data_IF_579626584629
#
_entry.id   IF_579626584629
#
_cell.length_a   1.000
_cell.length_b   1.000
_cell.length_c   1.000
_cell.angle_alpha   90.00
_cell.angle_beta   90.00
_cell.angle_gamma   90.00
#
_symmetry.space_group_name_H-M   'P 1'
#
loop_
_entity.id
_entity.type
_entity.pdbx_description
1 polymer ?
#
# COMPACT_ATOMS: atom_id res chain seq x y z
N UNK A 1 -30.99 -28.59 -18.58
CA UNK A 1 -31.82 -27.57 -17.96
C UNK A 1 -32.59 -27.02 -18.94
N UNK A 2 -33.79 -26.69 -19.40
CA UNK A 2 -34.24 -25.41 -20.51
C UNK A 2 -34.13 -23.84 -20.36
N UNK A 3 -32.82 -23.70 -20.68
CA UNK A 3 -33.12 -21.83 -20.37
C UNK A 3 -34.50 -20.97 -20.66
N UNK A 4 -35.31 -21.11 -21.58
CA UNK A 4 -36.60 -20.76 -21.56
C UNK A 4 -37.41 -20.86 -20.13
N UNK A 5 -37.49 -22.26 -19.67
CA UNK A 5 -37.79 -23.08 -18.48
C UNK A 5 -37.26 -22.22 -17.46
N UNK A 6 -36.31 -21.69 -17.44
CA UNK A 6 -35.29 -21.34 -16.72
C UNK A 6 -35.93 -20.18 -16.22
N UNK A 7 -35.91 -19.18 -17.28
CA UNK A 7 -36.48 -17.46 -17.13
C UNK A 7 -38.34 -17.69 -16.84
N UNK A 8 -38.88 -19.07 -17.33
CA UNK A 8 -40.12 -18.78 -17.51
C UNK A 8 -40.55 -17.94 -18.14
N UNK A 9 -40.23 -18.01 -19.98
CA UNK A 9 -40.34 -17.52 -21.09
C UNK A 9 -40.57 -18.13 -22.37
N UNK A 10 -41.51 -18.04 -23.47
CA UNK A 10 -41.91 -18.76 -24.23
C UNK A 10 -40.26 -18.83 -25.51
N UNK A 11 -40.14 -20.06 -25.95
CA UNK A 11 -38.94 -20.27 -26.85
C UNK A 11 -38.91 -18.89 -27.87
N UNK A 12 -40.04 -18.36 -28.18
CA UNK A 12 -40.20 -17.22 -28.81
C UNK A 12 -40.08 -15.91 -28.91
N UNK A 13 -39.72 -15.84 -27.19
CA UNK A 13 -39.68 -14.70 -26.28
C UNK A 13 -38.40 -13.62 -26.63
N UNK A 14 -38.99 -11.76 -26.97
CA UNK A 14 -37.88 -11.18 -27.36
C UNK A 14 -36.77 -10.78 -26.44
N UNK A 15 -36.01 -10.23 -26.79
CA UNK A 15 -34.47 -9.62 -26.08
C UNK A 15 -35.21 -8.98 -24.96
N UNK A 16 -36.11 -7.73 -24.88
CA UNK A 16 -37.23 -7.40 -24.17
C UNK A 16 -37.76 -8.31 -22.74
N UNK A 17 -38.45 -9.32 -23.68
CA UNK A 17 -38.93 -9.98 -22.48
C UNK A 17 -37.85 -10.87 -21.60
N UNK A 18 -37.15 -11.68 -22.25
CA UNK A 18 -36.05 -12.27 -21.59
C UNK A 18 -35.10 -11.70 -20.42
N UNK A 19 -35.15 -10.22 -20.90
CA UNK A 19 -33.92 -9.06 -20.00
C UNK A 19 -35.29 -9.00 -18.34
N UNK A 20 -36.59 -8.75 -18.99
CA UNK A 20 -37.71 -8.06 -17.81
C UNK A 20 -37.84 -9.79 -17.36
N UNK A 21 -37.67 -10.83 -17.65
CA UNK A 21 -38.00 -12.15 -16.87
C UNK A 21 -36.78 -12.27 -16.02
N UNK A 22 -35.86 -12.40 -16.39
CA UNK A 22 -34.20 -12.25 -15.11
C UNK A 22 -34.14 -10.79 -14.90
N UNK A 23 -34.84 -9.77 -14.97
CA UNK A 23 -34.36 -9.04 -13.67
C UNK A 23 -35.89 -8.87 -12.53
N UNK A 24 -36.74 -9.76 -13.09
CA UNK A 24 -37.80 -10.06 -11.48
C UNK A 24 -37.42 -11.83 -10.70
N UNK A 25 -36.56 -12.34 -11.78
CA UNK A 25 -36.41 -13.73 -10.91
C UNK A 25 -34.91 -12.89 -10.27
N UNK A 26 -33.84 -12.76 -10.94
CA UNK A 26 -32.60 -12.20 -10.04
C UNK A 26 -32.69 -11.39 -9.23
N UNK A 27 -34.22 -10.54 -8.81
CA UNK A 27 -34.02 -9.77 -7.65
C UNK A 27 -34.80 -10.50 -6.63
N UNK A 28 -35.66 -11.40 -7.08
CA UNK A 28 -36.11 -12.25 -6.20
C UNK A 28 -35.28 -13.70 -5.43
N UNK A 29 -34.28 -13.71 -6.42
CA UNK A 29 -33.42 -15.18 -5.49
C UNK A 29 -31.80 -14.21 -5.32
N UNK A 30 -32.01 -12.86 -5.30
CA UNK A 30 -30.59 -12.22 -4.64
C UNK A 30 -29.92 -12.94 -3.78
N UNK A 31 -28.69 -13.59 -3.47
CA UNK A 31 -28.30 -13.84 -2.62
C UNK A 31 -28.04 -13.13 -1.00
N UNK A 32 -27.87 -11.49 -1.51
CA UNK A 32 -28.31 -10.72 -0.39
C UNK A 32 -29.53 -10.47 0.28
N UNK A 33 -30.55 -11.01 -0.55
CA UNK A 33 -32.11 -10.84 0.41
C UNK A 33 -32.20 -12.41 0.88
N UNK A 34 -31.65 -13.14 0.69
CA UNK A 34 -31.56 -14.42 1.44
C UNK A 34 -32.23 -15.44 0.29
N UNK A 35 -31.85 -15.35 -1.01
CA UNK A 35 -32.49 -16.06 -2.48
C UNK A 35 -31.43 -17.42 -2.03
N UNK A 36 -32.07 -18.21 -2.93
CA UNK A 36 -31.18 -19.84 -3.26
C UNK A 36 -30.16 -19.09 -4.28
N UNK A 37 -28.84 -19.63 -3.73
CA UNK A 37 -27.79 -19.24 -4.75
C UNK A 37 -27.47 -20.05 -5.94
N UNK A 38 -28.06 -21.24 -5.78
CA UNK A 38 -28.14 -22.59 -7.06
C UNK A 38 -29.14 -21.75 -8.57
N UNK A 39 -30.29 -21.20 -7.87
CA UNK A 39 -31.81 -21.02 -8.45
C UNK A 39 -31.09 -19.63 -9.18
N UNK A 40 -30.25 -18.61 -8.42
CA UNK A 40 -30.33 -17.59 -8.82
C UNK A 40 -28.50 -17.70 -10.21
N UNK A 41 -27.61 -18.61 -9.72
CA UNK A 41 -26.67 -18.95 -10.75
C UNK A 41 -27.30 -19.93 -12.38
N UNK A 42 -28.30 -20.83 -11.79
CA UNK A 42 -29.17 -21.12 -12.86
C UNK A 42 -30.01 -19.90 -14.01
N UNK A 43 -30.56 -18.97 -13.26
CA UNK A 43 -30.71 -18.12 -14.06
C UNK A 43 -30.34 -17.08 -14.95
N UNK A 44 -28.86 -16.73 -14.07
CA UNK A 44 -27.78 -16.01 -14.64
C UNK A 44 -27.38 -17.19 -15.67
N UNK A 45 -27.57 -17.98 -15.92
CA UNK A 45 -26.44 -19.21 -16.39
C UNK A 45 -27.73 -18.76 -18.04
N UNK A 46 -29.09 -19.11 -17.76
CA UNK A 46 -29.91 -18.56 -18.69
C UNK A 46 -29.98 -17.77 -19.35
N UNK A 47 -29.93 -16.50 -18.69
CA UNK A 47 -30.10 -15.02 -19.24
C UNK A 47 -28.56 -15.07 -20.09
N UNK A 48 -28.08 -15.20 -19.67
CA UNK A 48 -26.01 -15.26 -20.60
C UNK A 48 -26.61 -16.07 -21.69
N UNK A 49 -27.16 -17.17 -21.98
CA UNK A 49 -27.38 -17.60 -23.49
C UNK A 49 -28.48 -17.36 -24.13
N UNK A 50 -29.32 -16.73 -23.65
CA UNK A 50 -30.98 -16.12 -24.24
C UNK A 50 -30.43 -14.38 -25.07
N UNK A 51 -29.58 -14.03 -23.97
CA UNK A 51 -29.84 -13.03 -24.24
C UNK A 51 -28.96 -12.04 -25.47
N UNK A 52 -27.92 -13.20 -26.07
CA UNK A 52 -27.19 -13.01 -27.00
C UNK A 52 -27.65 -13.89 -28.40
N UNK A 53 -27.56 -12.86 -29.23
CA UNK A 53 -28.44 -13.69 -30.23
C UNK A 53 -27.47 -14.68 -31.13
N UNK A 54 -25.89 -14.81 -30.91
CA UNK A 54 -25.28 -15.80 -31.42
C UNK A 54 -25.68 -17.11 -30.42
N UNK A 55 -25.41 -16.63 -28.93
CA UNK A 55 -25.44 -17.90 -28.42
C UNK A 55 -27.23 -18.65 -27.95
N UNK A 56 -27.88 -17.75 -28.46
CA UNK A 56 -29.21 -18.18 -28.56
C UNK A 56 -29.49 -19.16 -30.10
N UNK A 57 -28.99 -18.60 -31.32
CA UNK A 57 -28.78 -19.48 -32.09
C UNK A 57 -28.46 -20.57 -32.34
N UNK A 58 -27.14 -20.70 -31.76
CA UNK A 58 -26.23 -21.98 -31.15
C UNK A 58 -26.99 -22.79 -30.15
N UNK A 59 -27.77 -22.42 -29.33
CA UNK A 59 -28.86 -22.71 -28.31
C UNK A 59 -29.84 -23.50 -28.89
N UNK A 60 -30.47 -22.67 -29.91
CA UNK A 60 -31.92 -23.11 -30.64
C UNK A 60 -31.54 -24.11 -31.75
N UNK A 61 -29.79 -24.05 -32.42
CA UNK A 61 -29.95 -24.58 -33.56
C UNK A 61 -28.44 -25.68 -33.34
N UNK A 62 -28.33 -26.54 -32.31
CA UNK A 62 -27.05 -27.22 -32.02
C UNK A 62 -26.85 -28.23 -33.87
N UNK A 63 -25.89 -27.30 -33.78
CA UNK A 63 -25.00 -28.35 -35.12
C UNK A 63 -24.77 -30.01 -34.35
N UNK A 64 -24.76 -31.16 -35.07
CA UNK A 64 -24.43 -32.41 -35.54
C UNK A 64 -23.52 -32.32 -34.86
N UNK A 65 -23.42 -32.97 -33.55
CA UNK A 65 -21.48 -33.29 -33.36
C UNK A 65 -21.39 -34.21 -34.28
N UNK A 66 -20.18 -34.04 -35.16
CA UNK A 66 -18.98 -35.01 -35.75
C UNK A 66 -18.16 -34.37 -35.09
N UNK A 67 -16.92 -34.62 -34.34
CA UNK A 67 -15.45 -35.09 -33.89
C UNK A 67 -15.40 -35.63 -32.36
N UNK A 68 -15.64 -36.72 -31.48
CA UNK A 68 -15.63 -37.38 -30.51
C UNK A 68 -14.78 -36.77 -29.93
N UNK A 69 -13.79 -36.31 -29.16
CA UNK A 69 -12.80 -36.36 -27.93
C UNK A 69 -13.36 -36.49 -26.59
N UNK A 70 -12.96 -37.03 -25.71
CA UNK A 70 -13.61 -37.60 -24.63
C UNK A 70 -13.24 -37.29 -23.79
N UNK A 71 -14.15 -36.87 -22.52
CA UNK A 71 -13.67 -36.66 -21.01
C UNK A 71 -13.33 -35.25 -20.97
N UNK A 72 -13.84 -34.63 -19.86
CA UNK A 72 -12.98 -33.21 -19.13
C UNK A 72 -14.49 -31.63 -19.84
N UNK A 73 -14.92 -31.32 -18.85
CA UNK A 73 -15.22 -29.96 -19.03
C UNK A 73 -14.43 -28.85 -19.72
N UNK A 74 -15.01 -27.79 -20.68
CA UNK A 74 -13.81 -27.06 -21.04
C UNK A 74 -13.12 -26.19 -20.33
N UNK A 75 -11.97 -26.24 -20.20
CA UNK A 75 -11.28 -25.71 -19.42
C UNK A 75 -11.35 -23.63 -19.65
N UNK A 76 -12.24 -23.45 -20.78
CA UNK A 76 -12.29 -22.27 -20.98
C UNK A 76 -13.53 -21.73 -20.33
N UNK A 77 -14.52 -22.41 -19.31
CA UNK A 77 -15.44 -21.77 -18.74
C UNK A 77 -14.80 -21.18 -17.35
N UNK A 78 -13.62 -21.67 -16.63
CA UNK A 78 -13.39 -20.83 -15.79
C UNK A 78 -12.33 -19.92 -15.85
N UNK A 79 -12.17 -19.58 -17.10
CA UNK A 79 -11.09 -17.94 -17.46
C UNK A 79 -12.26 -17.06 -17.66
N UNK A 80 -13.23 -17.33 -18.56
CA UNK A 80 -14.21 -16.38 -18.87
C UNK A 80 -15.07 -15.95 -17.84
N UNK A 81 -15.38 -16.95 -16.80
CA UNK A 81 -15.97 -16.62 -15.92
C UNK A 81 -15.30 -15.64 -14.73
N UNK A 82 -13.77 -15.90 -14.09
CA UNK A 82 -12.75 -14.76 -13.43
C UNK A 82 -12.77 -13.68 -14.16
N UNK A 83 -12.52 -13.72 -15.36
CA UNK A 83 -12.46 -12.69 -15.78
C UNK A 83 -13.78 -11.48 -16.57
N UNK A 84 -14.62 -12.13 -15.83
CA UNK A 84 -16.44 -11.31 -16.28
C UNK A 84 -16.72 -11.50 -14.60
N UNK A 85 -15.95 -11.63 -13.41
CA UNK A 85 -16.69 -11.28 -12.29
C UNK A 85 -15.70 -11.00 -11.21
N UNK A 86 -14.42 -11.00 -11.79
CA UNK A 86 -13.43 -9.69 -11.10
C UNK A 86 -13.20 -8.74 -11.19
N UNK A 87 -14.11 -7.85 -10.46
CA UNK A 87 -14.15 -6.01 -10.45
C UNK A 87 -14.36 -5.56 -11.56
N UNK A 88 -15.96 -5.43 -11.78
CA UNK A 88 -16.82 -4.15 -12.80
C UNK A 88 -17.91 -4.58 -13.23
N UNK A 89 -18.92 -3.42 -12.72
CA UNK A 89 -20.32 -4.00 -12.80
C UNK A 89 -20.78 -4.26 -14.21
N UNK A 90 -21.20 -5.03 -14.25
CA UNK A 90 -21.46 -5.85 -15.67
C UNK A 90 -22.70 -4.93 -16.36
N UNK A 91 -22.85 -3.97 -15.56
CA UNK A 91 -24.60 -3.15 -16.42
C UNK A 91 -24.24 -1.86 -16.91
N UNK A 92 -23.24 -1.79 -17.64
CA UNK A 92 -23.22 -0.62 -18.11
C UNK A 92 -23.13 -0.61 -19.83
N UNK A 93 -24.29 -1.03 -20.34
CA UNK A 93 -24.19 -1.18 -22.04
C UNK A 93 -23.71 0.12 -22.52
N UNK A 94 -23.59 1.40 -22.36
CA UNK A 94 -23.22 2.28 -22.89
C UNK A 94 -21.56 2.94 -22.99
N UNK A 95 -20.64 2.37 -22.07
CA UNK A 95 -19.35 2.52 -21.83
C UNK A 95 -18.59 1.68 -22.63
N UNK A 96 -19.01 0.78 -23.78
CA UNK A 96 -18.09 0.09 -24.34
C UNK A 96 -17.04 1.25 -25.52
N UNK A 97 -16.57 2.23 -25.26
CA UNK A 97 -15.58 2.82 -25.29
C UNK A 97 -14.20 2.01 -25.25
N UNK A 98 -13.60 1.25 -26.11
CA UNK A 98 -12.49 1.02 -25.84
C UNK A 98 -11.71 1.84 -25.41
N UNK A 99 -11.27 2.24 -24.51
CA UNK A 99 -10.29 3.34 -24.01
C UNK A 99 -8.83 2.24 -24.08
N UNK A 100 -8.07 3.06 -24.75
CA UNK A 100 -7.11 2.32 -25.04
C UNK A 100 -6.39 2.10 -23.93
N UNK A 101 -6.05 0.75 -24.03
CA UNK A 101 -5.43 0.68 -22.59
C UNK A 101 -4.18 1.13 -22.14
N UNK A 102 -4.18 1.65 -21.08
CA UNK A 102 -2.91 2.78 -21.43
C UNK A 102 -2.07 1.68 -20.53
N UNK A 103 -0.69 1.66 -21.15
CA UNK A 103 -0.08 0.69 -20.62
C UNK A 103 0.98 0.81 -19.49
N UNK A 104 0.99 0.73 -18.50
CA UNK A 104 1.05 1.12 -17.03
C UNK A 104 2.75 0.67 -16.57
N UNK A 105 3.85 0.90 -16.81
CA UNK A 105 4.85 0.68 -16.54
C UNK A 105 4.85 0.84 -14.71
N UNK A 106 5.34 -0.11 -14.02
CA UNK A 106 5.89 0.13 -12.79
C UNK A 106 7.49 -0.26 -12.13
N UNK A 107 7.70 0.64 -11.24
CA UNK A 107 8.89 0.77 -10.98
C UNK A 107 9.24 0.84 -9.40
N UNK A 108 10.24 0.58 -8.77
CA UNK A 108 10.69 0.65 -7.14
C UNK A 108 11.60 1.87 -6.88
N UNK A 109 11.52 2.47 -6.11
CA UNK A 109 12.82 3.52 -6.31
C UNK A 109 13.11 3.99 -4.88
N UNK A 110 14.48 3.63 -4.84
CA UNK A 110 15.20 3.67 -3.11
C UNK A 110 15.09 5.41 -2.73
N UNK A 111 15.07 5.43 -1.57
CA UNK A 111 15.26 7.05 -1.25
C UNK A 111 16.12 7.39 -0.14
N UNK A 112 17.03 7.38 0.23
CA UNK A 112 17.02 7.90 1.57
C UNK A 112 16.43 8.36 2.22
N UNK A 113 16.77 8.74 3.80
CA UNK A 113 15.74 9.86 4.97
C UNK A 113 16.11 10.29 4.67
N UNK A 114 17.02 11.57 4.51
CA UNK A 114 17.61 12.68 4.24
C UNK A 114 16.43 12.83 2.82
N UNK A 115 16.70 12.60 1.45
CA UNK A 115 16.04 12.39 0.25
C UNK A 115 14.15 12.48 0.57
N UNK A 116 13.80 11.82 1.50
CA UNK A 116 12.36 11.47 2.63
C UNK A 116 12.39 12.77 2.96
N UNK A 117 12.95 13.45 3.83
CA UNK A 117 12.83 14.65 4.35
C UNK A 117 13.30 15.98 3.69
N UNK A 118 14.07 15.91 2.81
CA UNK A 118 14.19 17.49 1.72
C UNK A 118 12.96 17.50 0.66
N UNK A 119 12.83 16.38 0.30
CA UNK A 119 12.45 15.66 -1.16
C UNK A 119 13.38 16.21 -2.16
N UNK A 120 12.97 16.05 -3.64
CA UNK A 120 14.10 16.49 -4.72
C UNK A 120 13.71 15.94 -5.79
N UNK A 121 14.51 15.97 -6.75
CA UNK A 121 14.48 15.45 -7.91
C UNK A 121 14.98 13.97 -8.24
N UNK A 122 14.99 13.02 -8.84
CA UNK A 122 15.42 11.50 -9.23
C UNK A 122 15.14 11.46 -10.59
N UNK A 123 16.22 11.16 -10.96
CA UNK A 123 15.87 10.57 -12.61
C UNK A 123 16.15 9.20 -12.68
N UNK A 124 15.02 8.48 -13.09
CA UNK A 124 15.00 7.16 -13.52
C UNK A 124 15.28 6.54 -15.12
N UNK A 125 16.12 5.73 -14.91
CA UNK A 125 15.94 4.72 -16.69
C UNK A 125 14.96 3.60 -16.47
N UNK A 126 14.08 4.00 -17.27
CA UNK A 126 13.15 3.21 -17.59
C UNK A 126 13.30 2.04 -18.51
N UNK A 127 13.54 0.96 -19.13
CA UNK A 127 13.92 0.42 -20.39
C UNK A 127 12.78 -0.51 -20.60
N UNK A 128 12.68 0.14 -22.05
CA UNK A 128 11.79 -0.65 -23.02
C UNK A 128 12.40 -1.31 -23.71
N UNK A 129 11.49 -2.39 -24.54
CA UNK A 129 12.27 -3.28 -25.87
C UNK A 129 13.13 -2.48 -26.73
N UNK A 130 13.06 -1.35 -26.95
CA UNK A 130 12.96 -0.75 -28.29
C UNK A 130 14.54 0.26 -27.56
N UNK A 131 13.84 1.16 -26.93
CA UNK A 131 14.91 2.60 -26.18
C UNK A 131 14.89 1.76 -24.29
N UNK A 132 15.79 3.20 -23.93
CA UNK A 132 16.20 3.46 -22.74
C UNK A 132 15.06 4.76 -22.25
N UNK A 133 14.73 5.25 -21.26
CA UNK A 133 14.34 6.48 -21.52
C UNK A 133 14.16 7.06 -19.59
N UNK A 134 15.31 8.29 -20.06
CA UNK A 134 15.42 8.62 -18.27
C UNK A 134 13.88 9.55 -18.35
N UNK A 135 13.48 9.44 -17.62
CA UNK A 135 12.38 9.77 -16.27
C UNK A 135 12.54 10.53 -15.24
N UNK A 136 12.36 11.90 -15.12
CA UNK A 136 12.37 12.67 -13.77
C UNK A 136 11.62 12.57 -13.07
N UNK A 137 11.29 12.16 -11.89
CA UNK A 137 10.82 12.27 -10.79
C UNK A 137 10.68 13.10 -9.67
N UNK A 138 9.64 13.68 -9.11
CA UNK A 138 9.98 14.32 -8.04
C UNK A 138 9.34 13.82 -6.70
N UNK A 139 10.73 13.29 -5.74
CA UNK A 139 10.14 12.53 -4.44
C UNK A 139 9.58 13.74 -3.44
N UNK A 140 8.07 13.27 -2.98
CA UNK A 140 7.80 14.30 -2.47
C UNK A 140 8.24 14.80 -0.49
N UNK A 141 8.14 15.41 0.42
CA UNK A 141 9.05 15.81 1.41
C UNK A 141 7.68 14.84 2.30
N UNK A 142 8.52 14.23 3.18
CA UNK A 142 7.76 13.50 3.98
C UNK A 142 7.33 11.83 3.49
N UNK A 143 7.57 11.97 2.30
CA UNK A 143 6.95 10.36 1.87
C UNK A 143 7.58 8.55 2.50
N UNK A 144 6.88 8.34 2.69
CA UNK A 144 7.07 6.58 3.86
C UNK A 144 7.02 5.95 2.51
N UNK A 145 7.46 4.30 3.68
CA UNK A 145 7.50 3.30 2.86
C UNK A 145 6.79 2.55 1.99
N UNK A 146 6.62 2.34 0.99
CA UNK A 146 5.46 1.74 0.29
C UNK A 146 4.40 2.85 -0.34
N UNK A 147 4.53 4.23 0.07
CA UNK A 147 4.10 5.09 -0.99
C UNK A 147 3.77 4.70 -2.41
N UNK A 148 2.97 5.50 -3.07
CA UNK A 148 2.79 4.98 -4.33
C UNK A 148 2.87 6.67 -5.10
N UNK A 149 3.06 6.82 -6.18
CA UNK A 149 3.08 8.18 -6.88
C UNK A 149 3.00 7.79 -8.39
N UNK A 150 1.39 8.56 -9.43
CA UNK A 150 1.37 7.45 -10.69
C UNK A 150 1.84 9.28 -11.90
N UNK A 151 2.24 8.86 -12.13
CA UNK A 151 2.55 9.62 -13.37
C UNK A 151 2.58 9.57 -14.89
N UNK A 152 1.37 10.21 -15.47
CA UNK A 152 0.77 9.83 -16.48
C UNK A 152 1.70 10.39 -17.91
N UNK A 153 1.39 10.07 -18.61
CA UNK A 153 2.40 10.06 -20.71
C UNK A 153 3.67 10.46 -20.26
N UNK A 154 4.14 8.78 -19.62
CA UNK A 154 5.27 9.26 -19.49
C UNK A 154 6.69 8.55 -20.90
N UNK A 155 5.83 7.91 -21.28
CA UNK A 155 6.55 7.21 -22.41
C UNK A 155 5.37 6.90 -23.42
N UNK A 156 5.79 7.20 -24.27
CA UNK A 156 4.44 6.75 -25.52
C UNK A 156 3.03 6.65 -25.30
N UNK A 157 2.54 7.73 -24.53
CA UNK A 157 1.06 7.61 -23.92
C UNK A 157 0.75 7.03 -22.56
N UNK A 158 1.77 5.97 -22.36
CA UNK A 158 1.46 5.36 -20.99
C UNK A 158 1.80 5.92 -19.27
N UNK A 159 1.62 5.41 -18.92
CA UNK A 159 1.12 5.66 -17.13
C UNK A 159 2.94 5.18 -16.65
N UNK A 160 2.94 5.80 -15.50
CA UNK A 160 4.54 5.27 -14.69
C UNK A 160 3.66 5.35 -13.51
N UNK A 161 3.52 4.05 -12.30
CA UNK A 161 3.60 3.93 -11.07
C UNK A 161 5.33 3.36 -10.75
N UNK A 162 5.25 4.78 -9.78
CA UNK A 162 6.05 4.68 -8.45
C UNK A 162 6.43 3.98 -7.32
N UNK A 163 7.17 2.93 -6.97
CA UNK A 163 6.67 2.95 -5.74
C UNK A 163 8.31 3.31 -4.85
N UNK A 164 7.67 3.96 -3.85
CA UNK A 164 8.98 3.90 -2.50
C UNK A 164 9.48 3.39 -1.88
N UNK A 165 10.50 3.38 -2.12
CA UNK A 165 11.04 2.66 -0.44
C UNK A 165 12.20 3.45 -0.06
N UNK A 166 12.07 3.55 1.79
CA UNK A 166 12.75 4.72 2.29
C UNK A 166 13.91 3.27 2.75
N UNK A 167 15.27 3.64 2.77
CA UNK A 167 16.30 3.03 2.85
C UNK A 167 16.32 3.67 4.40
N UNK A 168 16.83 2.10 5.24
CA UNK A 168 16.71 2.10 7.08
C UNK A 168 18.34 3.02 7.06
N UNK A 169 18.29 4.05 7.58
CA UNK A 169 19.35 5.07 8.05
C UNK A 169 20.02 4.45 9.52
N UNK A 170 21.70 5.00 9.21
CA UNK A 170 22.14 4.63 10.57
C UNK A 170 22.51 4.70 11.76
N UNK A 171 21.67 6.43 11.85
CA UNK A 171 21.64 7.10 13.35
C UNK A 171 20.28 6.95 13.65
N UNK A 172 19.37 6.84 12.59
CA UNK A 172 17.79 7.17 12.85
C UNK A 172 16.72 6.14 12.82
N UNK A 173 15.90 5.38 13.51
CA UNK A 173 14.72 5.00 13.10
C UNK A 173 13.50 5.68 13.21
N UNK A 174 12.72 5.81 12.31
CA UNK A 174 11.79 6.52 12.04
C UNK A 174 10.44 5.88 11.74
N UNK A 175 9.82 6.00 12.76
CA UNK A 175 8.43 5.58 13.55
C UNK A 175 7.66 6.60 13.23
N UNK A 176 6.62 6.80 11.79
CA UNK A 176 5.48 7.32 11.05
C UNK A 176 6.33 8.77 10.65
N UNK A 177 6.28 9.69 11.01
CA UNK A 177 6.94 10.94 11.34
C UNK A 177 7.72 11.47 12.28
N UNK A 178 8.05 10.69 13.19
CA UNK A 178 9.26 10.78 14.41
C UNK A 178 10.46 9.93 13.70
N UNK A 179 11.41 10.88 14.51
CA UNK A 179 12.65 9.86 14.21
C UNK A 179 13.23 10.19 16.07
N UNK A 180 13.53 8.95 15.37
CA UNK A 180 14.07 7.92 17.15
C UNK A 180 16.10 7.69 17.00
N UNK A 181 16.77 8.61 17.91
CA UNK A 181 18.22 8.09 17.77
C UNK A 181 18.76 7.76 19.71
N UNK A 182 19.50 6.98 19.64
CA UNK A 182 20.64 7.10 20.32
C UNK A 182 21.68 7.45 20.52
N UNK A 183 21.32 8.63 21.74
CA UNK A 183 22.77 9.22 22.33
C UNK A 183 23.21 8.85 23.70
N UNK A 184 24.89 8.40 23.34
CA UNK A 184 25.52 7.84 24.18
C UNK A 184 25.99 9.12 25.54
N UNK A 185 25.46 8.83 26.65
CA UNK A 185 26.07 10.11 27.79
C UNK A 185 26.92 9.16 29.03
N UNK A 186 27.58 9.85 29.95
CA UNK A 186 28.00 9.17 30.75
C UNK A 186 27.31 9.05 31.80
N UNK A 187 27.11 8.02 32.67
CA UNK A 187 26.62 8.34 33.94
C UNK A 187 27.06 9.75 35.25
N UNK A 188 28.23 9.91 35.15
CA UNK A 188 28.70 11.19 35.95
C UNK A 188 27.87 12.43 35.29
N UNK A 189 27.31 12.31 33.99
CA UNK A 189 26.94 13.36 33.06
C UNK A 189 24.94 13.66 33.48
N UNK A 190 24.97 12.32 33.91
CA UNK A 190 23.42 12.21 34.05
C UNK A 190 23.32 12.22 36.04
N UNK A 191 24.40 11.99 36.88
CA UNK A 191 24.20 12.73 37.94
C UNK A 191 24.53 14.18 38.25
N UNK A 192 24.93 14.69 37.22
CA UNK A 192 25.03 16.10 37.64
C UNK A 192 24.92 17.41 36.70
N UNK A 193 23.87 16.53 35.78
CA UNK A 193 23.42 17.33 34.55
C UNK A 193 24.60 17.74 33.48
N UNK A 194 24.07 18.05 32.22
CA UNK A 194 25.04 18.12 31.25
C UNK A 194 24.47 19.17 29.85
N UNK A 195 24.95 19.59 29.12
CA UNK A 195 24.80 20.06 27.90
C UNK A 195 25.27 19.49 26.74
N UNK A 196 24.76 19.28 25.66
CA UNK A 196 25.17 18.87 24.46
C UNK A 196 24.58 19.55 23.03
N UNK A 197 25.67 19.15 22.45
CA UNK A 197 25.22 20.05 20.98
C UNK A 197 24.35 18.26 20.27
N UNK A 198 23.01 18.85 19.50
CA UNK A 198 22.95 17.76 18.86
C UNK A 198 21.86 17.95 17.60
N UNK A 199 22.71 17.65 16.27
CA UNK A 199 22.59 18.22 15.41
C UNK A 199 20.99 17.03 14.09
N UNK A 200 20.30 17.59 14.11
CA UNK A 200 18.65 16.81 13.33
C UNK A 200 19.36 16.85 11.87
N UNK A 201 18.13 15.64 11.46
CA UNK A 201 18.19 15.39 10.25
C UNK A 201 18.18 16.68 9.47
N UNK A 202 17.47 18.19 9.38
CA UNK A 202 17.61 18.98 8.50
C UNK A 202 18.87 19.49 8.57
N UNK A 203 19.96 19.09 9.39
CA UNK A 203 21.05 19.88 9.29
C UNK A 203 21.46 20.59 10.48
N UNK A 204 20.24 21.46 11.52
CA UNK A 204 20.17 22.49 12.19
C UNK A 204 20.54 21.62 13.74
N UNK A 205 21.77 22.22 14.32
CA UNK A 205 22.50 22.31 15.49
C UNK A 205 21.72 22.38 16.39
N UNK A 206 21.11 21.91 17.40
CA UNK A 206 20.28 22.62 18.45
C UNK A 206 21.16 21.87 19.82
N UNK A 207 21.21 23.11 20.81
CA UNK A 207 21.76 22.61 22.36
C UNK A 207 20.26 22.07 23.26
N UNK A 208 21.18 20.66 23.58
CA UNK A 208 20.19 19.75 24.81
C UNK A 208 20.62 19.70 25.95
N UNK A 209 19.95 20.29 26.67
CA UNK A 209 19.98 20.58 28.09
C UNK A 209 19.59 19.25 28.68
N UNK A 210 20.37 18.20 29.64
CA UNK A 210 19.97 16.95 30.66
C UNK A 210 20.18 17.64 31.89
N UNK A 211 19.20 17.71 32.76
CA UNK A 211 18.98 18.11 34.00
C UNK A 211 20.00 16.92 35.37
N UNK A 212 20.18 17.24 36.44
CA UNK A 212 21.37 16.55 37.76
C UNK A 212 19.90 15.74 37.71
N UNK A 213 20.38 14.53 38.47
CA UNK A 213 19.68 13.38 38.72
C UNK A 213 18.73 12.62 37.46
N UNK A 214 18.72 13.04 36.16
CA UNK A 214 18.47 12.42 35.57
C UNK A 214 18.66 11.07 34.97
N UNK A 215 16.84 10.08 34.74
CA UNK A 215 17.17 8.49 35.24
C UNK A 215 17.72 8.05 33.79
N UNK A 216 18.65 7.23 33.93
CA UNK A 216 18.99 6.19 32.92
C UNK A 216 17.84 5.84 31.35
N UNK A 217 17.97 5.71 30.40
CA UNK A 217 17.28 5.87 29.29
C UNK A 217 16.04 6.55 28.86
N UNK A 218 15.98 7.54 29.43
CA UNK A 218 14.93 8.71 29.64
C UNK A 218 15.02 8.94 27.84
N UNK A 219 14.09 9.17 27.45
CA UNK A 219 13.77 9.94 26.30
C UNK A 219 13.60 11.54 26.31
N UNK A 220 14.32 12.14 25.63
CA UNK A 220 14.36 13.33 25.13
C UNK A 220 13.37 13.64 23.95
N UNK A 221 12.66 14.78 23.96
CA UNK A 221 11.81 15.01 22.66
C UNK A 221 11.79 16.28 22.34
N UNK A 222 12.27 16.42 21.02
CA UNK A 222 12.64 17.61 20.60
C UNK A 222 11.51 17.92 19.39
N UNK A 223 10.30 18.76 19.99
CA UNK A 223 9.14 18.91 19.06
C UNK A 223 9.38 19.85 17.61
N UNK A 224 8.69 19.09 16.90
CA UNK A 224 8.72 19.43 15.62
C UNK A 224 10.07 19.07 14.46
N UNK A 225 11.41 18.57 15.37
CA UNK A 225 12.53 18.62 14.76
C UNK A 225 12.13 16.95 14.04
N UNK A 226 11.60 15.94 13.82
CA UNK A 226 11.10 14.89 13.11
C UNK A 226 10.85 15.06 12.14
N UNK A 227 10.51 13.58 11.14
CA UNK A 227 10.54 13.63 9.24
C UNK A 227 9.05 15.41 9.22
N UNK A 228 9.24 15.84 7.99
CA UNK A 228 7.78 16.18 7.35
C UNK A 228 6.75 15.52 7.59
N UNK A 229 5.85 15.93 7.62
CA UNK A 229 4.28 15.11 7.41
C UNK A 229 4.33 15.28 6.13
N UNK A 230 3.65 14.08 5.11
CA UNK A 230 3.55 14.30 3.74
C UNK A 230 1.90 15.21 3.77
N UNK A 231 1.91 16.15 2.19
CA UNK A 231 1.26 16.77 2.07
C UNK A 231 1.03 18.10 3.16
N UNK A 232 1.74 18.27 3.74
CA UNK A 232 1.50 18.99 5.21
C UNK A 232 2.80 19.56 5.38
N UNK A 233 2.39 20.74 6.36
CA UNK A 233 3.65 21.65 6.56
C UNK A 233 3.98 21.93 8.00
N UNK A 234 3.26 20.60 8.71
CA UNK A 234 3.75 20.10 9.80
C UNK A 234 5.06 19.37 9.52
N UNK A 235 5.75 18.71 11.20
CA UNK A 235 6.54 17.97 11.03
C UNK A 235 6.42 17.02 12.60
N UNK A 236 6.83 15.71 12.44
CA UNK A 236 7.03 14.98 13.89
C UNK A 236 7.70 15.47 14.38
N UNK A 237 7.98 14.36 15.64
CA UNK A 237 9.14 14.93 16.45
C UNK A 237 10.34 14.34 16.32
N UNK A 238 11.69 14.63 17.06
CA UNK A 238 12.87 13.92 17.39
C UNK A 238 13.00 13.53 18.54
N UNK A 239 13.31 12.25 19.06
CA UNK A 239 13.24 11.45 20.29
C UNK A 239 14.50 10.74 19.96
N UNK A 240 15.51 11.66 21.61
CA UNK A 240 16.74 10.91 21.73
C UNK A 240 16.73 10.41 22.73
N UNK A 241 17.21 8.93 22.69
CA UNK A 241 17.22 7.86 23.94
C UNK A 241 18.98 7.95 24.11
N UNK A 242 18.97 8.56 25.77
CA UNK A 242 19.86 8.49 26.34
C UNK A 242 20.26 7.06 26.84
N UNK A 243 21.44 6.76 26.20
CA UNK A 243 22.17 5.07 27.04
C UNK A 243 22.97 5.80 27.39
N UNK A 244 23.33 5.61 29.01
CA UNK A 244 24.21 5.68 29.61
C UNK A 244 25.19 4.71 29.44
N UNK A 245 26.87 5.27 29.68
CA UNK A 245 28.06 4.14 29.76
C UNK A 245 28.58 4.93 30.53
N UNK A 246 29.36 3.58 31.72
CA UNK A 246 30.33 4.36 32.59
C UNK A 246 31.84 4.43 31.46
N UNK A 247 32.12 5.70 32.31
CA UNK A 247 33.53 6.17 31.81
C UNK A 247 34.42 5.14 31.96
N UNK A 248 35.58 4.88 31.14
CA UNK A 248 36.67 3.66 31.17
C UNK A 248 37.31 4.24 32.76
N UNK A 249 37.55 5.88 32.79
CA UNK A 249 38.64 6.09 33.81
C UNK A 249 37.80 7.09 34.47
N UNK A 250 37.55 6.70 35.68
CA UNK A 250 36.94 7.75 36.85
C UNK A 250 38.09 7.50 37.86
N UNK A 251 37.90 9.16 38.31
CA UNK A 251 39.35 9.58 39.13
C UNK A 251 38.89 9.32 40.69
N UNK A 252 39.69 8.45 41.58
CA UNK A 252 39.79 7.54 43.06
C UNK A 252 38.95 7.84 44.12
N UNK A 253 39.15 9.13 43.97
CA UNK A 253 38.53 10.43 44.88
C UNK A 253 37.02 10.42 44.66
N UNK A 254 36.76 10.43 43.52
CA UNK A 254 34.69 10.26 42.93
C UNK A 254 34.32 9.06 43.17
N UNK A 255 35.27 7.86 43.29
CA UNK A 255 35.15 6.73 43.28
C UNK A 255 34.75 6.45 45.41
N UNK A 256 35.73 6.63 45.81
CA UNK A 256 35.55 7.00 47.36
C UNK A 256 34.63 7.52 47.66
N UNK A 257 34.11 8.46 47.28
CA UNK A 257 33.00 9.50 47.40
C UNK A 257 31.22 8.97 47.10
N UNK A 258 31.27 8.14 46.04
CA UNK A 258 30.37 7.15 46.00
C UNK A 258 30.11 5.90 47.12
N UNK A 259 31.51 5.56 47.00
CA UNK A 259 31.33 4.43 48.27
C UNK A 259 30.79 5.34 49.70
N UNK A 260 31.56 6.29 50.13
CA UNK A 260 30.77 6.61 51.50
C UNK A 260 29.77 7.20 51.42
N UNK A 261 29.03 7.69 50.25
CA UNK A 261 27.64 7.80 50.09
C UNK A 261 26.72 6.78 50.33
N UNK A 262 27.21 5.38 49.25
CA UNK A 262 26.54 4.08 49.74
C UNK A 262 26.09 3.48 51.34
N UNK A 263 27.48 3.92 52.13
CA UNK A 263 27.80 3.08 53.44
C UNK A 263 26.58 3.96 54.52
N UNK A 264 26.22 5.38 53.88
CA UNK A 264 25.67 6.31 54.55
C UNK A 264 23.70 5.67 54.42
N UNK A 265 23.26 5.41 53.00
CA UNK A 265 22.00 5.34 52.99
C UNK A 265 21.59 3.51 53.52
N UNK A 266 22.56 2.60 53.99
CA UNK A 266 22.49 1.84 54.24
C UNK A 266 22.25 1.44 55.60
N UNK A 267 22.64 2.95 56.21
CA UNK A 267 22.07 2.77 57.72
C UNK A 267 21.23 3.34 58.04
#
# INVERSE_FOLDING_TARGET
MDHYNTLGVAKNATPDEIKKAYRKLASQHHPDKGGDKAKFQDIQAAYDTLSNPDKRQQYDNPMPQGFHNQGGMPQGFEHIFSQMFGGGNPFDPFNQRRQPQQQVFRTSVGVTLEQAYHGGEQILKLQTPTNVHAVTIQIPKGIQNGNQMKIDKVIDGASLIVDFRVDPHLKYDRQGNDLICNHSISVLDLIIGTTFEFTTLSGKTLEVTVKPRTQPYIQLKLAGQGMPIYNTSGYGDQIILLKPFIPDTIDEQVINSIRQQQLKESK
#
